data_IF_991324356731
#
_entry.id   IF_991324356731
#
_cell.length_a   1.000
_cell.length_b   1.000
_cell.length_c   1.000
_cell.angle_alpha   90.00
_cell.angle_beta   90.00
_cell.angle_gamma   90.00
#
_symmetry.space_group_name_H-M   'P 1'
#
loop_
_entity.id
_entity.type
_entity.pdbx_description
1 polymer ?
#
# COMPACT_ATOMS: atom_id res chain seq x y z
N UNK A 1 -18.97 23.58 7.89
CA UNK A 1 -17.81 22.58 6.37
C UNK A 1 -16.53 22.67 6.27
N UNK A 2 -15.84 24.00 6.70
CA UNK A 2 -14.53 24.41 6.37
C UNK A 2 -13.26 22.94 6.50
N UNK A 3 -13.61 21.90 7.60
CA UNK A 3 -12.41 21.16 8.36
C UNK A 3 -12.49 19.52 7.49
N UNK A 4 -13.01 19.31 6.12
CA UNK A 4 -12.88 18.29 5.62
C UNK A 4 -11.87 18.10 4.65
N UNK A 5 -11.94 19.27 3.94
CA UNK A 5 -11.11 19.73 2.75
C UNK A 5 -9.29 19.37 2.81
N UNK A 6 -8.69 19.90 4.53
CA UNK A 6 -7.49 19.95 4.60
C UNK A 6 -7.42 18.67 4.97
N UNK A 7 -8.31 17.86 5.77
CA UNK A 7 -8.13 16.17 5.60
C UNK A 7 -7.90 15.41 4.72
N UNK A 8 -8.46 15.76 3.58
CA UNK A 8 -8.16 15.22 2.37
C UNK A 8 -7.04 15.06 1.56
N UNK A 9 -6.61 16.45 1.83
CA UNK A 9 -4.92 16.92 1.49
C UNK A 9 -4.28 16.24 2.11
N UNK A 10 -3.96 16.13 3.28
CA UNK A 10 -3.01 15.55 4.14
C UNK A 10 -3.12 14.47 3.67
N UNK A 11 -4.42 13.40 3.38
CA UNK A 11 -4.39 11.80 3.06
C UNK A 11 -3.92 11.96 1.66
N UNK A 12 -3.76 13.01 0.71
CA UNK A 12 -3.63 12.68 -0.77
C UNK A 12 -2.21 12.50 -0.30
N UNK A 13 -1.17 13.98 0.28
CA UNK A 13 0.24 13.82 0.62
C UNK A 13 0.94 13.08 1.13
N UNK A 14 0.17 12.01 1.85
CA UNK A 14 0.26 10.84 2.70
C UNK A 14 0.38 9.58 1.81
N UNK A 15 -0.72 9.36 0.87
CA UNK A 15 -0.43 7.99 -0.23
C UNK A 15 0.27 8.66 -1.33
N UNK A 16 0.46 9.88 -1.52
CA UNK A 16 1.57 10.21 -2.55
C UNK A 16 3.18 10.19 -1.99
N UNK A 17 3.42 10.68 -0.42
CA UNK A 17 4.79 9.30 0.09
C UNK A 17 5.15 8.37 0.14
N UNK A 18 4.12 7.65 0.16
CA UNK A 18 3.87 6.32 0.52
C UNK A 18 4.13 5.47 -1.14
N UNK A 19 3.32 5.99 -2.04
CA UNK A 19 3.69 5.49 -3.14
C UNK A 19 5.20 5.87 -4.09
N UNK A 20 5.87 6.82 -3.70
CA UNK A 20 7.48 7.55 -3.48
C UNK A 20 8.22 6.58 -3.26
N UNK A 21 8.05 5.93 -2.11
CA UNK A 21 8.74 5.02 -0.78
C UNK A 21 8.27 3.28 -1.36
N UNK A 22 7.28 3.19 -1.21
CA UNK A 22 7.03 2.12 -2.83
C UNK A 22 7.88 2.13 -3.56
N UNK A 23 7.70 2.74 -4.49
CA UNK A 23 8.39 2.82 -5.88
C UNK A 23 9.91 2.73 -5.89
N UNK A 24 10.17 3.69 -4.89
CA UNK A 24 11.82 3.83 -3.94
C UNK A 24 12.39 2.22 -3.83
N UNK A 25 11.61 1.18 -2.88
CA UNK A 25 11.87 -0.04 -2.60
C UNK A 25 11.67 -0.35 -3.59
N UNK A 26 10.99 -0.83 -4.52
CA UNK A 26 10.96 -1.68 -6.09
C UNK A 26 12.27 -1.52 -6.57
N UNK A 27 12.87 -0.14 -6.77
CA UNK A 27 13.61 0.15 -7.79
C UNK A 27 14.90 -0.14 -7.32
N UNK A 28 14.83 -0.17 -5.69
CA UNK A 28 16.24 -0.69 -5.18
C UNK A 28 16.20 -2.08 -5.03
N UNK A 29 15.29 -2.92 -4.86
CA UNK A 29 15.21 -4.24 -4.81
C UNK A 29 15.26 -5.23 -6.13
N UNK A 30 14.87 -4.29 -7.63
CA UNK A 30 15.58 -4.56 -8.67
C UNK A 30 17.10 -3.99 -9.01
N UNK A 31 17.23 -2.93 -8.25
CA UNK A 31 18.57 -2.81 -8.67
C UNK A 31 19.57 -3.74 -8.07
N UNK A 32 19.21 -4.37 -6.57
CA UNK A 32 20.00 -5.02 -5.62
C UNK A 32 20.00 -6.76 -6.46
N UNK A 33 18.76 -7.27 -6.93
CA UNK A 33 18.40 -8.29 -7.77
C UNK A 33 19.32 -8.12 -9.11
N UNK A 34 19.39 -7.09 -10.03
CA UNK A 34 20.74 -7.35 -10.78
C UNK A 34 21.87 -7.06 -10.40
N UNK A 35 22.39 -6.45 -9.69
CA UNK A 35 24.03 -5.99 -9.29
C UNK A 35 24.03 -7.68 -8.24
N UNK A 36 23.63 -8.53 -7.57
CA UNK A 36 23.76 -9.75 -7.12
C UNK A 36 23.83 -10.86 -8.17
N UNK A 37 22.94 -10.80 -9.29
CA UNK A 37 23.24 -11.55 -10.24
C UNK A 37 23.84 -11.43 -11.34
N UNK A 38 25.01 -10.61 -11.38
CA UNK A 38 25.83 -10.13 -12.29
C UNK A 38 25.32 -9.97 -13.83
N UNK A 39 23.94 -9.73 -13.87
CA UNK A 39 23.43 -9.80 -15.03
C UNK A 39 22.60 -10.87 -15.63
N UNK A 40 22.78 -11.86 -14.93
CA UNK A 40 21.84 -13.13 -14.97
C UNK A 40 20.19 -12.90 -14.63
N UNK A 41 19.29 -13.10 -15.28
CA UNK A 41 17.83 -13.00 -14.92
C UNK A 41 17.86 -14.05 -14.05
N UNK A 42 18.29 -13.74 -12.59
CA UNK A 42 17.46 -14.84 -11.43
C UNK A 42 16.63 -14.53 -11.31
N UNK A 43 15.72 -15.02 -12.04
CA UNK A 43 14.20 -15.09 -11.94
C UNK A 43 13.63 -16.53 -10.89
N UNK A 44 14.26 -15.84 -9.26
CA UNK A 44 13.86 -16.55 -7.87
C UNK A 44 12.55 -16.77 -8.11
N UNK A 45 11.68 -17.63 -7.61
CA UNK A 45 10.29 -17.36 -7.49
C UNK A 45 10.18 -16.85 -6.24
N UNK A 46 11.04 -16.74 -5.35
CA UNK A 46 10.90 -15.67 -4.27
C UNK A 46 10.78 -14.39 -4.58
N UNK A 47 11.67 -13.70 -5.66
CA UNK A 47 11.85 -12.43 -6.05
C UNK A 47 10.34 -12.05 -6.82
N UNK A 48 10.24 -12.91 -7.61
CA UNK A 48 8.82 -12.39 -8.42
C UNK A 48 8.04 -12.04 -7.83
N UNK A 49 7.79 -12.55 -7.17
CA UNK A 49 6.07 -12.18 -5.77
C UNK A 49 6.13 -11.11 -5.20
N UNK A 50 7.61 -10.37 -4.74
CA UNK A 50 7.79 -9.52 -3.52
C UNK A 50 7.53 -8.36 -4.66
N UNK A 51 8.23 -8.45 -6.13
CA UNK A 51 7.93 -7.25 -7.66
C UNK A 51 6.36 -7.54 -7.82
N UNK A 52 5.97 -8.58 -7.62
CA UNK A 52 4.12 -8.07 -8.23
C UNK A 52 3.66 -7.56 -6.88
N UNK A 53 4.11 -7.88 -5.57
CA UNK A 53 3.08 -7.31 -4.66
C UNK A 53 3.61 -5.59 -4.26
N UNK A 54 4.70 -5.39 -4.99
CA UNK A 54 4.99 -3.78 -4.61
C UNK A 54 3.85 -3.09 -6.19
N UNK A 55 4.08 -3.83 -7.21
CA UNK A 55 2.71 -3.62 -8.07
C UNK A 55 1.26 -3.51 -7.67
N UNK A 56 0.85 -4.29 -7.24
CA UNK A 56 -0.60 -4.53 -6.61
C UNK A 56 -0.54 -3.15 -5.59
N UNK A 57 0.75 -2.76 -4.51
CA UNK A 57 0.77 -1.81 -3.84
C UNK A 57 0.31 -0.24 -4.21
N UNK A 58 1.08 -0.22 -5.46
CA UNK A 58 0.70 0.61 -6.34
C UNK A 58 -0.01 1.02 -7.21
N UNK A 59 -0.62 0.06 -7.54
CA UNK A 59 -1.73 -0.05 -8.19
C UNK A 59 -2.97 0.83 -7.27
N UNK A 60 -3.62 -0.31 -5.84
CA UNK A 60 -4.25 0.61 -4.66
C UNK A 60 -3.82 1.61 -4.03
N UNK A 61 -2.46 2.00 -4.27
CA UNK A 61 -2.43 3.66 -3.58
C UNK A 61 -2.85 4.23 -4.86
N UNK A 62 -2.58 4.06 -6.36
CA UNK A 62 -3.54 4.98 -7.40
C UNK A 62 -4.77 5.30 -7.20
N UNK A 63 -5.25 3.82 -6.74
CA UNK A 63 -6.78 3.72 -6.94
C UNK A 63 -7.54 4.79 -5.92
N UNK A 64 -6.67 4.62 -4.71
CA UNK A 64 -7.01 5.41 -3.30
C UNK A 64 -7.12 6.92 -3.52
N UNK A 65 -5.69 7.60 -4.73
CA UNK A 65 -5.54 8.48 -4.89
C UNK A 65 -6.72 9.15 -5.91
N UNK A 66 -6.70 8.73 -6.77
CA UNK A 66 -7.72 9.23 -7.32
C UNK A 66 -9.30 9.15 -6.92
N UNK A 67 -9.61 8.37 -6.15
CA UNK A 67 -10.80 7.94 -5.52
C UNK A 67 -11.06 9.55 -4.53
N UNK A 68 -10.11 9.62 -3.67
CA UNK A 68 -9.89 11.00 -2.84
C UNK A 68 -9.93 11.95 -3.77
N UNK A 69 -9.37 12.45 -4.47
CA UNK A 69 -9.58 13.41 -5.33
C UNK A 69 -11.05 13.55 -6.03
N UNK A 70 -11.69 12.10 -6.68
CA UNK A 70 -13.14 12.16 -6.55
C UNK A 70 -13.90 12.78 -5.78
N UNK A 71 -13.45 12.41 -4.17
CA UNK A 71 -14.43 12.51 -3.44
C UNK A 71 -13.96 14.20 -2.95
N UNK A 72 -13.29 14.87 -2.96
CA UNK A 72 -12.80 16.07 -2.68
C UNK A 72 -13.91 17.11 -3.60
N UNK A 73 -13.80 16.72 -5.13
CA UNK A 73 -15.22 17.32 -5.75
C UNK A 73 -16.04 17.19 -5.95
N UNK A 74 -17.10 15.59 -5.65
CA UNK A 74 -18.07 15.70 -4.91
C UNK A 74 -18.14 14.05 -4.57
N UNK A 75 -18.01 14.11 -3.01
CA UNK A 75 -18.40 12.95 -2.04
C UNK A 75 -19.72 12.55 -2.42
N UNK A 76 -18.99 10.88 -2.76
CA UNK A 76 -20.75 10.02 -3.12
C UNK A 76 -20.43 8.48 -2.07
N UNK A 77 -21.54 8.14 -1.62
CA UNK A 77 -21.17 6.43 -0.99
C UNK A 77 -20.63 5.46 -1.78
N UNK A 78 -21.22 5.57 -2.91
CA UNK A 78 -20.27 4.61 -4.16
C UNK A 78 -18.54 5.12 -3.77
N UNK A 79 -17.88 6.30 -4.19
CA UNK A 79 -16.71 6.89 -4.08
C UNK A 79 -16.02 6.08 -2.76
N UNK A 80 -16.51 6.46 -1.62
CA UNK A 80 -16.49 5.78 0.00
C UNK A 80 -15.82 4.48 -0.31
N UNK A 81 -17.39 3.88 -0.80
CA UNK A 81 -16.74 2.26 -0.56
C UNK A 81 -15.65 1.90 -1.71
N UNK A 82 -15.42 2.52 -2.69
CA UNK A 82 -14.39 2.38 -3.32
C UNK A 82 -12.94 2.58 -2.64
N UNK A 83 -13.08 3.60 -1.85
CA UNK A 83 -11.95 4.05 -1.20
C UNK A 83 -11.59 2.73 -0.34
N UNK A 84 -12.62 2.60 -0.04
CA UNK A 84 -12.43 1.28 1.52
C UNK A 84 -11.97 -0.14 0.97
N UNK A 85 -12.85 0.07 -0.09
CA UNK A 85 -12.28 -1.65 -0.78
C UNK A 85 -10.70 -1.71 -1.13
N UNK A 86 -10.66 -0.41 -2.01
CA UNK A 86 -9.05 -0.41 -1.92
C UNK A 86 -7.79 -0.35 -1.07
N UNK A 87 -8.19 -0.24 -0.10
CA UNK A 87 -7.79 -0.04 1.53
C UNK A 87 -7.61 -1.56 1.89
N UNK A 88 -9.09 -2.35 1.81
CA UNK A 88 -8.72 -3.59 2.26
C UNK A 88 -8.30 -4.36 1.57
N UNK A 89 -8.23 -4.31 -0.06
CA UNK A 89 -7.20 -4.81 -0.73
C UNK A 89 -5.79 -4.80 -0.48
N UNK A 90 -4.89 -3.70 -0.58
CA UNK A 90 -3.73 -3.34 -0.21
C UNK A 90 -3.44 -4.17 1.34
N UNK A 91 -4.69 -4.82 2.23
CA UNK A 91 -4.27 -4.76 3.34
C UNK A 91 -4.52 -6.47 3.10
N UNK A 92 -4.75 -6.99 2.32
CA UNK A 92 -4.99 -8.61 2.24
C UNK A 92 -3.56 -8.90 0.88
N UNK A 93 -2.87 -8.04 0.33
CA UNK A 93 -1.71 -8.07 0.16
C UNK A 93 -1.01 -8.33 0.63
N UNK A 94 -0.81 -6.73 1.46
CA UNK A 94 0.29 -7.32 2.38
C UNK A 94 0.46 -8.42 3.50
N UNK A 95 -0.90 -8.68 4.01
CA UNK A 95 -0.89 -10.06 4.91
C UNK A 95 -0.44 -11.14 4.44
N UNK A 96 -0.73 -11.07 2.76
CA UNK A 96 -0.66 -12.28 2.14
C UNK A 96 0.95 -12.58 2.08
N UNK A 97 2.24 -10.98 2.07
CA UNK A 97 3.16 -11.42 1.86
C UNK A 97 3.92 -12.00 3.34
N UNK A 98 3.38 -11.54 4.30
CA UNK A 98 3.60 -11.63 5.65
C UNK A 98 3.56 -12.52 5.86
N UNK A 99 2.13 -13.17 5.84
CA UNK A 99 2.30 -15.25 5.87
C UNK A 99 3.29 -15.49 4.77
N UNK A 100 3.43 -15.61 3.94
CA UNK A 100 4.69 -16.33 2.98
C UNK A 100 5.67 -15.92 3.25
N UNK A 101 6.33 -14.92 4.00
CA UNK A 101 7.46 -14.74 4.23
C UNK A 101 7.78 -15.38 5.73
N UNK A 102 6.75 -15.63 6.86
CA UNK A 102 6.79 -16.52 7.57
C UNK A 102 6.68 -18.01 7.35
N UNK A 103 5.95 -18.05 6.17
CA UNK A 103 6.41 -19.73 5.85
C UNK A 103 7.37 -19.74 5.60
N UNK A 104 8.25 -19.04 4.38
CA UNK A 104 9.24 -19.60 3.74
C UNK A 104 10.64 -19.03 4.56
N UNK A 105 10.41 -18.30 5.49
CA UNK A 105 11.78 -18.08 6.38
C UNK A 105 12.15 -18.21 7.39
N UNK A 106 10.86 -18.69 7.95
CA UNK A 106 10.76 -18.75 9.43
C UNK A 106 10.06 -17.37 9.83
N UNK A 107 9.63 -17.00 11.41
CA UNK A 107 9.68 -16.60 12.17
C UNK A 107 10.33 -15.86 12.52
N UNK A 108 11.59 -15.15 11.58
CA UNK A 108 12.88 -14.16 12.00
C UNK A 108 12.53 -12.83 12.24
N UNK A 109 13.27 -12.16 13.07
CA UNK A 109 13.23 -10.50 13.31
C UNK A 109 13.26 -9.76 12.03
N UNK A 110 14.06 -9.87 11.17
CA UNK A 110 14.57 -9.66 10.10
C UNK A 110 14.43 -10.98 9.01
N UNK A 111 13.77 -10.77 7.87
CA UNK A 111 12.62 -9.32 7.20
C UNK A 111 11.34 -9.79 7.69
N UNK A 112 10.78 -10.68 8.35
CA UNK A 112 9.30 -10.77 8.72
C UNK A 112 8.97 -9.77 9.51
N UNK A 113 9.36 -9.92 10.28
CA UNK A 113 9.06 -8.18 11.27
C UNK A 113 8.94 -7.32 10.92
N UNK A 114 9.76 -6.64 9.54
CA UNK A 114 9.31 -5.75 8.80
C UNK A 114 8.14 -5.76 8.19
N UNK A 115 8.00 -6.54 7.48
CA UNK A 115 6.47 -6.83 6.38
C UNK A 115 5.31 -7.13 7.38
N UNK A 116 5.54 -7.30 8.81
CA UNK A 116 4.53 -7.94 9.59
C UNK A 116 4.04 -6.30 10.41
N UNK A 117 4.86 -5.40 10.31
CA UNK A 117 4.88 -4.15 10.68
C UNK A 117 4.42 -2.82 9.73
N UNK A 118 4.87 -3.08 8.45
CA UNK A 118 4.30 -2.05 7.36
C UNK A 118 2.41 -3.01 7.09
N UNK A 119 2.37 -4.18 7.16
CA UNK A 119 1.00 -4.96 7.12
C UNK A 119 0.25 -4.08 8.29
N UNK A 120 1.01 -3.89 9.07
CA UNK A 120 -0.51 -3.23 10.18
C UNK A 120 -0.31 -2.01 10.08
N UNK A 121 1.02 -0.87 9.85
CA UNK A 121 0.53 -0.30 9.17
C UNK A 121 -0.54 0.71 7.92
N UNK A 122 -0.56 -0.44 7.08
CA UNK A 122 -1.14 -0.32 6.32
C UNK A 122 -3.08 -0.61 6.61
N UNK A 123 -2.91 -1.45 7.13
CA UNK A 123 -4.55 -1.88 8.20
C UNK A 123 -4.75 -0.77 9.15
N UNK A 124 -3.80 0.10 9.56
CA UNK A 124 -4.38 1.30 10.61
C UNK A 124 -4.84 2.15 10.03
N UNK A 125 -3.41 2.71 8.54
CA UNK A 125 -3.86 3.98 8.09
C UNK A 125 -4.53 3.60 6.97
N UNK A 126 -4.71 2.66 6.14
CA UNK A 126 -5.42 2.83 4.66
C UNK A 126 -6.54 2.11 4.91
N UNK A 127 -6.42 0.49 5.66
CA UNK A 127 -7.62 0.50 6.07
C UNK A 127 -9.36 0.98 7.35
N UNK A 128 -8.14 1.52 7.99
CA UNK A 128 -9.33 2.02 9.02
C UNK A 128 -9.23 3.88 8.76
N UNK A 129 -8.21 4.34 9.12
CA UNK A 129 -7.83 5.83 9.17
C UNK A 129 -8.44 6.52 8.52
N UNK A 130 -8.29 5.99 6.69
CA UNK A 130 -8.47 6.49 6.05
C UNK A 130 -10.16 6.86 5.77
N UNK A 131 -10.24 5.33 5.70
CA UNK A 131 -12.08 5.97 5.69
C UNK A 131 -12.80 6.12 6.72
N UNK A 132 -12.54 5.73 8.18
CA UNK A 132 -13.03 6.30 8.66
C UNK A 132 -13.27 8.05 9.19
N UNK A 133 -12.13 8.52 8.49
CA UNK A 133 -12.15 10.15 8.52
C UNK A 133 -12.43 10.45 7.85
N UNK A 134 -13.39 9.78 6.54
CA UNK A 134 -13.40 10.47 5.14
C UNK A 134 -14.91 10.12 5.33
N UNK A 135 -15.43 8.91 6.05
CA UNK A 135 -16.81 8.44 6.11
C UNK A 135 -17.82 9.65 7.31
N UNK A 136 -16.99 10.08 8.30
CA UNK A 136 -17.44 11.01 9.12
C UNK A 136 -18.17 12.46 8.52
N UNK A 137 -17.09 12.22 6.95
CA UNK A 137 -17.46 14.13 6.92
C UNK A 137 -18.92 14.29 5.53
N UNK A 138 -19.83 13.01 5.42
CA UNK A 138 -20.89 12.26 4.31
C UNK A 138 -21.56 11.74 4.92
N UNK A 139 -22.00 11.18 6.08
CA UNK A 139 -23.20 11.12 7.87
C UNK A 139 -23.54 12.11 8.01
#
# INVERSE_FOLDING_TARGET
MKNSNGKIIIFMALLTMYALVTGAAAFLFEYYTVSTSEGELIFSFAMSWQLLLFIFELITIIIQLVTLILIFKKGTQKRYRILFVAGMCAVGAAALVTVYTIIADGFKPYPAGIYLTYTLLILIVRGIVIPKCIRKNYV
#
